data_IF_255627096434
#
_entry.id   IF_255627096434
#
_cell.length_a   1.000
_cell.length_b   1.000
_cell.length_c   1.000
_cell.angle_alpha   90.00
_cell.angle_beta   90.00
_cell.angle_gamma   90.00
#
_symmetry.space_group_name_H-M   'P 1'
#
loop_
_entity.id
_entity.type
_entity.pdbx_description
1 polymer ?
#
# COMPACT_ATOMS: atom_id res chain seq x y z
N UNK A 1 -14.76 5.88 -11.65
CA UNK A 1 -14.08 5.02 -10.89
C UNK A 1 -13.08 5.75 -9.79
N UNK A 2 -13.51 5.86 -8.22
CA UNK A 2 -12.79 6.00 -7.17
C UNK A 2 -12.07 4.61 -6.32
N UNK A 3 -10.74 4.95 -5.85
CA UNK A 3 -10.20 4.43 -4.87
C UNK A 3 -11.45 3.17 -4.43
N UNK A 4 -11.93 4.12 -3.38
CA UNK A 4 -13.04 3.25 -2.74
C UNK A 4 -14.01 1.91 -3.08
N UNK A 5 -13.92 2.66 -4.74
CA UNK A 5 -15.49 2.09 -5.26
C UNK A 5 -14.50 0.80 -5.90
N UNK A 6 -13.44 0.76 -6.13
CA UNK A 6 -12.19 -0.24 -6.68
C UNK A 6 -12.09 -1.46 -5.97
N UNK A 7 -11.83 -1.17 -4.60
CA UNK A 7 -11.25 -1.90 -3.00
C UNK A 7 -12.88 -2.74 -2.89
N UNK A 8 -13.74 -1.69 -2.71
CA UNK A 8 -15.38 -2.52 -2.83
C UNK A 8 -15.76 -3.27 -3.41
N UNK A 9 -15.15 -3.05 -4.64
CA UNK A 9 -15.53 -3.88 -6.20
C UNK A 9 -14.57 -5.50 -5.72
N UNK A 10 -13.34 -5.66 -5.74
CA UNK A 10 -12.59 -6.04 -5.48
C UNK A 10 -12.59 -6.82 -4.63
N UNK A 11 -13.09 -6.42 -3.11
CA UNK A 11 -13.35 -7.41 -2.01
C UNK A 11 -14.83 -8.35 -2.34
N UNK A 12 -15.89 -7.73 -2.77
CA UNK A 12 -17.04 -8.20 -3.29
C UNK A 12 -17.09 -9.22 -4.40
N UNK A 13 -15.63 -9.77 -5.50
CA UNK A 13 -15.59 -10.34 -6.25
C UNK A 13 -14.13 -11.18 -5.52
N UNK A 14 -14.18 -11.31 -4.71
CA UNK A 14 -13.21 -12.25 -4.18
C UNK A 14 -13.93 -13.51 -3.58
N UNK A 15 -14.67 -14.05 -3.51
CA UNK A 15 -15.35 -15.20 -3.46
C UNK A 15 -14.70 -16.28 -2.40
N UNK A 16 -13.58 -16.33 -2.94
CA UNK A 16 -12.33 -17.73 -2.32
C UNK A 16 -11.99 -17.29 -0.90
N UNK A 17 -12.25 -16.36 -0.30
CA UNK A 17 -11.53 -15.54 0.70
C UNK A 17 -12.40 -16.02 2.14
N UNK A 18 -11.82 -16.54 3.55
CA UNK A 18 -12.55 -16.79 4.42
C UNK A 18 -13.02 -15.82 5.45
N UNK A 19 -14.29 -16.16 5.56
CA UNK A 19 -15.57 -15.00 6.21
C UNK A 19 -14.70 -13.72 6.94
N UNK A 20 -13.49 -14.46 8.02
CA UNK A 20 -13.12 -13.57 9.30
C UNK A 20 -11.62 -13.15 8.35
N UNK A 21 -11.46 -13.35 7.00
CA UNK A 21 -10.47 -12.76 6.75
C UNK A 21 -10.60 -11.05 5.37
N UNK A 22 -12.37 -10.94 5.14
CA UNK A 22 -13.01 -10.64 4.64
C UNK A 22 -13.46 -9.39 5.38
N UNK A 23 -13.75 -9.55 6.82
CA UNK A 23 -14.35 -8.71 7.56
C UNK A 23 -12.59 -8.32 8.20
N UNK A 24 -11.54 -8.44 8.31
CA UNK A 24 -10.46 -8.11 8.76
C UNK A 24 -10.34 -6.69 7.96
N UNK A 25 -10.29 -7.28 6.72
CA UNK A 25 -9.94 -6.11 5.42
C UNK A 25 -10.73 -5.27 5.15
N UNK A 26 -12.21 -5.59 5.58
CA UNK A 26 -13.00 -4.28 5.33
C UNK A 26 -12.81 -3.47 6.68
N UNK A 27 -12.45 -4.22 7.48
CA UNK A 27 -12.59 -2.90 8.99
C UNK A 27 -11.34 -2.34 8.60
N UNK A 28 -9.95 -2.60 8.27
CA UNK A 28 -8.66 -2.06 7.88
C UNK A 28 -8.81 -0.99 7.07
N UNK A 29 -9.77 -1.44 6.02
CA UNK A 29 -10.37 0.02 4.68
C UNK A 29 -10.70 0.95 5.18
N UNK A 30 -12.24 0.52 6.16
CA UNK A 30 -13.07 1.28 6.87
C UNK A 30 -12.07 2.16 7.28
N UNK A 31 -11.67 1.85 8.63
CA UNK A 31 -10.77 2.76 9.47
C UNK A 31 -9.72 3.80 8.82
N UNK A 32 -8.91 3.62 7.72
CA UNK A 32 -7.86 4.07 7.73
C UNK A 32 -7.72 4.48 6.01
N UNK A 33 -8.89 3.95 5.24
CA UNK A 33 -8.72 4.53 3.78
C UNK A 33 -9.86 4.86 3.42
N UNK A 34 -11.36 4.60 3.66
CA UNK A 34 -12.44 5.31 2.88
C UNK A 34 -12.64 6.92 3.27
N UNK A 35 -12.29 6.95 4.75
CA UNK A 35 -12.41 8.64 4.91
C UNK A 35 -10.79 9.67 4.49
N UNK A 36 -10.04 9.12 4.05
CA UNK A 36 -8.92 9.66 3.45
C UNK A 36 -9.29 10.37 2.02
N UNK A 37 -8.14 11.23 1.76
CA UNK A 37 -8.02 11.66 0.64
C UNK A 37 -7.86 10.49 -0.52
N UNK A 38 -6.54 9.46 -0.11
CA UNK A 38 -6.82 8.61 -1.36
C UNK A 38 -7.50 7.96 -1.73
N UNK A 39 -9.21 6.92 -0.63
CA UNK A 39 -9.95 6.75 -1.10
C UNK A 39 -11.07 7.17 -1.78
N UNK A 40 -11.24 8.31 -1.67
CA UNK A 40 -12.08 9.47 -2.13
C UNK A 40 -11.11 9.82 -3.90
N UNK A 41 -9.99 9.97 -3.72
CA UNK A 41 -9.18 10.20 -5.45
C UNK A 41 -9.44 9.16 -5.84
N UNK A 42 -9.63 9.96 -7.56
CA UNK A 42 -10.11 8.71 -8.53
C UNK A 42 -8.93 7.78 -9.12
N UNK A 43 -8.95 6.74 -9.42
CA UNK A 43 -8.28 5.54 -9.78
C UNK A 43 -6.71 5.97 -10.30
N UNK A 44 -7.47 6.71 -11.60
CA UNK A 44 -6.77 7.29 -12.71
C UNK A 44 -5.79 8.07 -12.09
N UNK A 45 -5.90 9.16 -10.67
CA UNK A 45 -4.95 10.09 -10.47
C UNK A 45 -4.18 10.49 -9.70
N UNK A 46 -3.99 8.70 -8.72
CA UNK A 46 -3.32 7.94 -7.91
C UNK A 46 -1.95 7.72 -8.76
N UNK A 47 -0.88 8.35 -8.17
CA UNK A 47 0.65 7.81 -8.74
C UNK A 47 1.13 7.29 -7.37
N UNK A 48 2.13 6.35 -8.08
CA UNK A 48 3.17 5.52 -6.96
C UNK A 48 3.29 6.29 -5.80
N UNK A 49 3.50 7.87 -5.72
CA UNK A 49 3.87 8.82 -4.74
C UNK A 49 3.44 8.75 -3.82
N UNK A 50 1.84 8.63 -4.34
CA UNK A 50 0.52 9.05 -3.18
C UNK A 50 0.83 7.52 -2.39
N UNK A 51 0.96 6.28 -2.94
CA UNK A 51 1.16 5.42 -2.36
C UNK A 51 1.85 4.71 -1.04
N UNK A 52 3.40 5.59 -1.65
CA UNK A 52 4.28 5.65 -0.95
C UNK A 52 4.69 6.49 0.04
N UNK A 53 3.71 7.30 0.35
CA UNK A 53 3.31 8.53 1.07
C UNK A 53 2.44 8.11 2.29
N UNK A 54 1.21 7.18 1.75
CA UNK A 54 0.56 6.53 2.52
C UNK A 54 1.15 5.62 3.70
N UNK A 55 1.75 4.48 2.75
CA UNK A 55 2.40 3.59 4.01
C UNK A 55 3.73 4.22 4.64
N UNK A 56 4.42 5.67 4.45
CA UNK A 56 5.22 6.17 4.89
C UNK A 56 4.65 6.79 6.58
N UNK A 57 2.86 7.59 6.20
CA UNK A 57 2.33 7.90 7.81
C UNK A 57 2.19 6.70 8.07
N UNK A 58 1.77 5.51 7.68
CA UNK A 58 1.02 4.55 8.55
C UNK A 58 2.01 4.12 9.09
N UNK A 59 3.79 3.91 8.87
CA UNK A 59 4.95 3.86 9.79
C UNK A 59 5.10 4.58 10.77
N UNK A 60 5.23 6.30 10.36
CA UNK A 60 5.88 6.86 11.05
C UNK A 60 4.85 7.70 11.72
N UNK A 61 3.17 7.87 11.62
CA UNK A 61 2.60 8.60 12.38
C UNK A 61 1.93 7.78 13.25
N UNK A 62 1.35 6.75 12.57
CA UNK A 62 0.12 5.72 13.26
C UNK A 62 1.27 4.71 13.96
N UNK A 63 2.68 4.74 13.61
CA UNK A 63 3.37 3.35 14.35
C UNK A 63 2.89 2.02 13.76
N UNK A 64 2.56 1.69 13.17
CA UNK A 64 1.84 0.42 12.27
C UNK A 64 3.20 -0.54 11.90
N UNK A 65 3.11 -1.92 12.44
CA UNK A 65 4.39 -2.53 12.21
C UNK A 65 4.40 -2.88 10.65
N UNK A 66 5.23 -3.49 10.14
CA UNK A 66 5.08 -3.53 8.59
C UNK A 66 4.37 -4.59 8.29
N UNK A 67 4.12 -5.50 9.48
CA UNK A 67 3.13 -6.73 9.03
C UNK A 67 1.72 -5.61 8.92
N UNK A 68 1.51 -5.10 9.37
CA UNK A 68 0.17 -4.47 8.86
C UNK A 68 0.07 -3.53 8.08
N UNK A 69 1.64 -2.90 7.37
CA UNK A 69 1.43 -2.49 6.07
C UNK A 69 1.16 -3.40 5.01
N UNK A 70 2.02 -4.20 5.37
CA UNK A 70 1.50 -6.23 4.16
C UNK A 70 0.19 -6.12 3.83
N UNK A 71 -0.77 -5.96 4.92
CA UNK A 71 -2.05 -5.92 4.77
C UNK A 71 -2.69 -4.88 4.20
N UNK A 72 -2.21 -3.30 4.09
CA UNK A 72 -3.15 -2.61 3.13
C UNK A 72 -1.89 -3.32 2.23
N UNK A 73 -1.57 -3.41 1.12
CA UNK A 73 -0.80 -3.89 0.36
C UNK A 73 -1.40 -4.78 -0.17
N UNK A 74 -2.21 -6.16 1.01
CA UNK A 74 -2.54 -7.17 0.00
C UNK A 74 -4.09 -7.04 -0.41
N UNK A 75 -4.39 -5.72 -0.08
CA UNK A 75 -6.18 -5.16 -0.41
C UNK A 75 -5.69 -4.36 -1.71
N UNK A 76 -5.06 -3.07 -2.05
CA UNK A 76 -4.70 -2.24 -2.41
C UNK A 76 -3.81 -2.86 -3.96
N UNK A 77 -2.69 -3.52 -3.41
CA UNK A 77 -2.22 -3.75 -5.09
C UNK A 77 -3.28 -5.05 -5.99
N UNK A 78 -3.69 -5.91 -5.48
CA UNK A 78 -5.06 -6.54 -6.09
C UNK A 78 -5.67 -5.93 -6.50
N UNK A 79 -6.58 -4.94 -5.87
CA UNK A 79 -7.20 -3.61 -6.33
C UNK A 79 -6.77 -3.16 -7.69
N UNK A 80 -5.49 -2.91 -7.75
CA UNK A 80 -5.19 -2.01 -8.55
C UNK A 80 -5.05 -2.93 -9.52
N UNK A 81 -4.32 -4.34 -9.91
CA UNK A 81 -4.33 -4.82 -10.50
C UNK A 81 -5.70 -5.10 -11.20
N UNK A 82 -6.42 -5.31 -10.93
CA UNK A 82 -8.05 -5.91 -11.43
C UNK A 82 -8.39 -4.16 -12.27
N UNK A 83 -7.45 -2.99 -11.78
CA UNK A 83 -8.30 -2.02 -12.86
C UNK A 83 -7.41 -2.05 -13.67
N UNK A 84 -5.87 -2.58 -13.99
CA UNK A 84 -5.07 -2.98 -14.80
C UNK A 84 -5.76 -3.33 -15.80
N UNK A 85 -6.31 -4.64 -15.29
CA UNK A 85 -6.62 -5.58 -16.27
C UNK A 85 -7.73 -5.41 -17.12
N UNK A 86 -8.80 -4.42 -16.46
CA UNK A 86 -9.58 -3.71 -17.12
C UNK A 86 -10.12 -2.28 -17.89
N UNK A 87 -8.32 -2.60 -18.26
CA UNK A 87 -7.73 -0.44 -18.65
C UNK A 87 -8.03 0.27 -18.33
N UNK A 88 -8.86 0.39 -16.95
CA UNK A 88 -8.57 1.49 -16.48
C UNK A 88 -7.40 2.72 -16.03
N UNK A 89 -6.71 1.82 -15.80
CA UNK A 89 -5.25 2.61 -15.83
C UNK A 89 -4.05 1.72 -16.38
N UNK A 90 -3.15 2.17 -16.45
CA UNK A 90 -2.10 1.88 -17.70
C UNK A 90 -0.96 0.99 -16.59
N UNK A 91 -0.82 1.46 -15.09
CA UNK A 91 0.56 0.96 -14.45
C UNK A 91 -0.29 0.69 -13.00
N UNK A 92 0.04 -0.34 -12.26
CA UNK A 92 -0.47 -0.71 -11.14
C UNK A 92 0.26 0.39 -10.44
N UNK A 93 -0.36 1.46 -9.38
CA UNK A 93 0.76 2.72 -8.43
C UNK A 93 1.05 2.02 -7.27
N UNK A 94 0.90 0.46 -7.00
CA UNK A 94 0.96 -0.47 -5.84
C UNK A 94 2.20 -1.22 -6.28
N UNK A 95 2.84 -0.75 -7.06
CA UNK A 95 4.36 -1.64 -7.42
C UNK A 95 5.25 -1.35 -7.05
N UNK A 96 6.24 -2.36 -6.26
CA UNK A 96 7.43 -1.93 -5.39
C UNK A 96 6.80 -0.68 -4.10
N UNK A 97 5.90 -0.83 -4.05
CA UNK A 97 5.78 0.32 -2.68
C UNK A 97 6.25 -0.50 -1.33
N UNK A 98 6.29 -1.94 -1.27
CA UNK A 98 6.36 -2.56 0.34
C UNK A 98 7.99 -2.72 0.24
N UNK A 99 8.76 -2.15 -0.82
CA UNK A 99 10.53 -2.60 -0.67
C UNK A 99 11.29 -2.07 0.30
N UNK A 100 10.76 -0.52 0.94
CA UNK A 100 11.33 -0.24 1.96
C UNK A 100 11.15 -0.80 2.90
N UNK A 101 10.41 -1.59 2.96
CA UNK A 101 9.55 -2.14 4.54
C UNK A 101 10.04 -4.02 4.59
N UNK A 102 10.42 -4.25 3.50
CA UNK A 102 11.01 -5.66 3.40
C UNK A 102 12.31 -6.23 4.11
N UNK A 103 12.49 -7.01 4.43
CA UNK A 103 13.70 -6.90 5.49
C UNK A 103 15.09 -7.41 4.57
N UNK A 104 15.77 -7.00 4.44
CA UNK A 104 16.57 -6.87 3.25
C UNK A 104 16.78 -6.62 2.12
N UNK A 105 15.63 -5.33 2.18
CA UNK A 105 15.94 -3.99 1.10
C UNK A 105 16.60 -2.31 1.16
N UNK A 106 16.99 -2.24 2.39
CA UNK A 106 17.84 -1.59 2.63
C UNK A 106 19.38 -2.36 2.02
N UNK A 107 19.20 -2.43 0.69
CA UNK A 107 21.21 -2.26 0.66
C UNK A 107 21.71 -1.39 1.58
N UNK A 108 22.51 -1.81 2.26
CA UNK A 108 23.14 -1.18 2.97
C UNK A 108 24.07 -0.71 2.25
N UNK A 109 23.66 0.86 2.04
CA UNK A 109 24.64 1.68 1.47
C UNK A 109 25.58 1.84 2.16
N UNK A 110 26.42 0.98 2.67
CA UNK A 110 27.91 1.20 3.61
C UNK A 110 28.47 2.58 2.62
N UNK A 111 28.09 3.84 2.84
CA UNK A 111 29.14 4.75 3.27
C UNK A 111 30.08 3.90 4.02
N UNK A 112 31.12 3.23 3.94
CA UNK A 112 32.11 3.10 4.82
C UNK A 112 32.52 4.32 5.87
N UNK A 113 32.22 4.38 7.31
CA UNK A 113 32.12 5.69 7.82
C UNK A 113 33.39 6.20 8.32
N UNK A 114 34.40 5.80 7.41
CA UNK A 114 35.85 6.94 7.01
C UNK A 114 35.33 8.04 5.55
N UNK A 115 34.24 7.78 5.29
CA UNK A 115 33.31 8.71 4.14
C UNK A 115 32.91 9.68 5.52
N UNK A 116 32.63 9.35 6.66
CA UNK A 116 31.99 10.32 7.38
C UNK A 116 32.54 11.29 8.29
N UNK A 117 34.03 10.91 8.54
CA UNK A 117 35.04 11.87 9.10
C UNK A 117 35.21 11.48 10.30
N UNK A 118 34.35 10.67 11.22
CA UNK A 118 34.24 9.77 12.23
C UNK A 118 35.45 9.05 12.28
N UNK A 119 36.58 9.18 12.44
CA UNK A 119 37.82 8.39 13.23
C UNK A 119 37.38 8.37 14.78
N UNK A 120 37.18 7.02 15.12
CA UNK A 120 38.09 6.61 16.18
C UNK A 120 39.39 5.94 15.99
#
# INVERSE_FOLDING_TARGET
>A
MTVNKLIEQYLDLKTNLAVSTKENYTHIYEKNIKDTKLGKSKVKDIKKMDIQAFYAYLFTKRNFCRGTIQLYQNILFPAFQMAVDNDIIRKNPCNGCMKEYTRGSMSSTKYPLWILGLKN
#
